data_IF_166185580566
#
_entry.id   IF_166185580566
#
_cell.length_a   1.000
_cell.length_b   1.000
_cell.length_c   1.000
_cell.angle_alpha   90.00
_cell.angle_beta   90.00
_cell.angle_gamma   90.00
#
_symmetry.space_group_name_H-M   'P 1'
#
loop_
_entity.id
_entity.type
_entity.pdbx_description
1 polymer ?
#
# COMPACT_ATOMS: atom_id res chain seq x y z
N UNK A 1 -1.14 0.39 36.22
CA UNK A 1 -2.40 1.00 35.39
C UNK A 1 -2.74 -0.24 34.75
N UNK A 2 -3.79 -0.43 35.18
CA UNK A 2 -4.61 -1.21 34.45
C UNK A 2 -4.87 -1.50 33.30
N UNK A 3 -4.22 -1.95 32.26
CA UNK A 3 -4.52 -2.06 30.43
C UNK A 3 -6.17 -2.65 30.93
N UNK A 4 -7.14 -1.50 30.54
CA UNK A 4 -8.38 -2.51 30.18
C UNK A 4 -8.51 -3.18 28.95
N UNK A 5 -8.55 -4.45 28.65
CA UNK A 5 -8.79 -4.74 27.01
C UNK A 5 -10.08 -4.08 26.73
N UNK A 6 -9.77 -2.99 26.24
CA UNK A 6 -10.74 -2.05 25.07
C UNK A 6 -10.71 -3.13 23.54
N UNK A 7 -11.85 -4.22 23.74
CA UNK A 7 -12.51 -4.52 22.60
C UNK A 7 -13.20 -3.36 21.80
N UNK A 8 -13.01 -3.43 20.44
CA UNK A 8 -14.12 -3.21 19.56
C UNK A 8 -15.45 -4.43 20.10
N UNK A 9 -16.15 -2.78 19.82
CA UNK A 9 -17.58 -3.76 19.92
C UNK A 9 -18.32 -4.48 18.73
N UNK A 10 -19.02 -5.69 19.02
CA UNK A 10 -19.25 -6.80 17.74
C UNK A 10 -19.69 -5.54 16.49
N UNK A 11 -20.37 -4.63 17.01
CA UNK A 11 -21.23 -4.11 15.61
C UNK A 11 -20.80 -2.28 16.12
N UNK A 12 -19.63 -2.90 14.68
CA UNK A 12 -19.45 -0.85 14.67
C UNK A 12 -20.38 -0.55 13.82
N UNK A 13 -21.04 0.81 14.03
CA UNK A 13 -21.65 1.66 13.28
C UNK A 13 -21.33 2.10 12.08
N UNK A 14 -22.21 1.90 11.24
CA UNK A 14 -21.83 2.15 9.35
C UNK A 14 -20.74 3.88 9.58
N UNK A 15 -19.93 3.83 8.62
CA UNK A 15 -19.31 5.46 8.51
C UNK A 15 -19.27 6.15 7.64
N UNK A 16 -19.91 7.38 7.60
CA UNK A 16 -20.08 8.34 6.87
C UNK A 16 -19.30 8.61 5.50
N UNK A 17 -19.17 7.57 4.76
CA UNK A 17 -17.99 7.43 3.80
C UNK A 17 -18.38 7.61 2.38
N UNK A 18 -17.53 8.90 1.57
CA UNK A 18 -17.59 8.65 0.17
C UNK A 18 -16.68 8.07 -0.52
N UNK A 19 -17.16 7.11 -1.41
CA UNK A 19 -16.03 5.62 -2.03
C UNK A 19 -16.40 5.62 -3.26
N UNK A 20 -16.97 6.64 -3.94
CA UNK A 20 -16.88 6.93 -5.35
C UNK A 20 -16.95 8.23 -5.59
N UNK A 21 -16.51 9.17 -6.69
CA UNK A 21 -15.93 10.04 -7.65
C UNK A 21 -15.94 10.23 -8.74
N UNK A 22 -16.23 10.94 -8.83
CA UNK A 22 -15.87 11.62 -10.65
C UNK A 22 -14.47 11.60 -11.17
N UNK A 23 -13.96 11.00 -12.53
CA UNK A 23 -13.04 11.13 -12.65
C UNK A 23 -12.05 12.74 -12.88
N UNK A 24 -12.81 13.81 -12.69
CA UNK A 24 -12.14 14.89 -12.48
C UNK A 24 -11.83 15.07 -10.95
N UNK A 25 -12.91 14.77 -9.74
CA UNK A 25 -12.68 14.87 -8.39
C UNK A 25 -11.35 13.42 -8.19
N UNK A 26 -11.39 12.55 -8.60
CA UNK A 26 -10.56 11.79 -8.75
C UNK A 26 -8.87 12.37 -9.01
N UNK A 27 -8.24 13.36 -10.25
CA UNK A 27 -7.81 13.59 -10.59
C UNK A 27 -7.29 14.85 -9.62
N UNK A 28 -8.37 15.50 -8.56
CA UNK A 28 -8.03 16.63 -7.85
C UNK A 28 -7.57 15.67 -6.84
N UNK A 29 -8.02 14.55 -6.57
CA UNK A 29 -7.81 14.38 -5.48
C UNK A 29 -6.09 13.44 -5.58
N UNK A 30 -5.44 12.55 -6.56
CA UNK A 30 -4.27 12.35 -6.88
C UNK A 30 -3.22 13.73 -7.19
N UNK A 31 -3.52 14.94 -7.33
CA UNK A 31 -3.23 16.30 -7.59
C UNK A 31 -2.23 16.43 -5.88
N UNK A 32 -3.59 16.59 -4.58
CA UNK A 32 -3.10 16.59 -3.60
C UNK A 32 -2.60 15.53 -2.64
N UNK A 33 -2.69 14.78 -3.09
CA UNK A 33 -1.46 13.59 -3.05
C UNK A 33 -0.60 13.58 -3.33
N UNK A 34 -0.02 13.98 -4.61
CA UNK A 34 1.53 13.88 -5.07
C UNK A 34 1.94 15.56 -4.35
N UNK A 35 1.41 16.24 -4.30
CA UNK A 35 2.33 17.30 -3.71
C UNK A 35 2.38 16.98 -2.50
N UNK A 36 1.73 16.17 -1.68
CA UNK A 36 2.33 15.70 -0.07
C UNK A 36 3.56 14.64 0.07
N UNK A 37 3.09 14.09 -1.06
CA UNK A 37 4.37 12.75 -0.74
C UNK A 37 5.79 13.50 -1.62
N UNK A 38 5.45 14.49 -2.69
CA UNK A 38 6.65 14.87 -2.54
C UNK A 38 7.81 15.64 -2.41
N UNK A 39 6.77 16.34 -0.78
CA UNK A 39 6.97 17.13 -0.21
C UNK A 39 7.86 15.91 0.93
N UNK A 40 6.87 15.58 1.24
CA UNK A 40 7.61 13.94 2.09
C UNK A 40 8.94 13.63 2.07
N UNK A 41 9.06 13.43 0.19
CA UNK A 41 9.88 12.30 0.06
C UNK A 41 11.59 13.53 -0.35
N UNK A 42 10.83 14.75 -0.02
CA UNK A 42 11.86 15.59 -0.18
C UNK A 42 12.67 16.27 1.25
N UNK A 43 11.55 15.90 1.95
CA UNK A 43 12.20 16.63 3.66
C UNK A 43 12.64 15.61 4.44
N UNK A 44 11.68 14.29 4.69
CA UNK A 44 11.91 12.95 5.88
C UNK A 44 11.64 11.85 5.00
N UNK A 45 12.41 11.43 3.88
CA UNK A 45 12.67 10.30 2.68
C UNK A 45 12.22 8.96 3.70
N UNK A 46 12.94 8.88 4.78
CA UNK A 46 12.97 7.44 5.56
C UNK A 46 11.86 7.44 6.63
N UNK A 47 11.27 8.37 7.30
CA UNK A 47 10.40 8.55 8.17
C UNK A 47 8.89 8.56 7.64
N UNK A 48 9.20 9.36 6.41
CA UNK A 48 7.33 9.28 5.43
C UNK A 48 7.22 7.35 5.06
N UNK A 49 8.37 7.08 5.01
CA UNK A 49 7.96 5.20 4.48
C UNK A 49 7.75 4.50 5.86
N UNK A 50 8.59 4.33 6.78
CA UNK A 50 8.14 4.08 8.78
C UNK A 50 8.44 4.96 9.30
N UNK A 51 7.32 5.36 10.32
CA UNK A 51 7.10 6.27 10.94
C UNK A 51 7.90 6.13 12.26
N UNK A 52 9.23 6.43 12.29
CA UNK A 52 9.93 6.01 13.69
C UNK A 52 10.51 7.40 14.02
N UNK A 53 10.83 7.95 14.83
CA UNK A 53 11.71 8.95 14.87
C UNK A 53 13.12 8.54 14.94
N UNK A 54 13.50 7.78 14.96
CA UNK A 54 14.67 7.03 14.52
C UNK A 54 15.02 7.33 12.97
N UNK A 55 13.81 7.58 12.15
CA UNK A 55 14.17 7.52 10.76
C UNK A 55 14.09 8.98 10.30
N UNK A 56 14.02 9.70 11.17
CA UNK A 56 13.99 11.35 10.68
C UNK A 56 15.12 11.87 9.98
N UNK A 57 15.65 12.77 9.56
CA UNK A 57 16.97 12.90 8.32
C UNK A 57 18.35 13.05 9.68
N UNK A 58 17.76 13.28 10.93
CA UNK A 58 18.80 13.94 11.80
C UNK A 58 19.14 12.25 12.53
N UNK A 59 18.00 11.58 12.96
CA UNK A 59 18.73 10.66 13.36
C UNK A 59 18.97 9.34 12.28
N UNK A 60 18.58 9.72 11.26
CA UNK A 60 19.47 8.30 10.53
C UNK A 60 20.44 7.67 10.23
N UNK A 61 21.12 8.36 10.12
CA UNK A 61 22.65 7.34 10.50
C UNK A 61 23.03 6.68 11.43
N UNK A 62 22.16 6.96 12.63
CA UNK A 62 22.62 5.63 13.60
C UNK A 62 21.53 4.83 13.00
N UNK A 63 20.64 4.33 12.31
CA UNK A 63 19.50 3.80 12.23
C UNK A 63 19.11 2.87 11.45
N UNK A 64 20.07 3.50 10.04
CA UNK A 64 19.80 3.21 9.24
C UNK A 64 19.50 1.46 8.53
N UNK A 65 20.47 1.15 9.28
CA UNK A 65 20.73 -0.39 9.03
C UNK A 65 19.31 -1.35 9.49
N UNK A 66 18.72 -0.83 10.89
CA UNK A 66 17.40 -1.06 11.20
C UNK A 66 16.81 -0.96 10.39
N UNK A 67 16.33 0.19 9.88
CA UNK A 67 15.51 0.49 8.46
C UNK A 67 15.43 -0.43 7.15
N UNK A 68 16.93 -0.29 6.51
CA UNK A 68 16.65 -1.55 5.51
C UNK A 68 16.42 -3.13 6.03
N UNK A 69 17.00 -3.43 7.17
CA UNK A 69 16.92 -4.83 7.78
C UNK A 69 15.01 -5.10 7.86
N UNK A 70 14.57 -4.12 8.07
CA UNK A 70 12.90 -4.06 8.26
C UNK A 70 12.48 -4.66 7.55
N UNK A 71 12.65 -4.11 5.79
CA UNK A 71 12.28 -4.66 4.35
C UNK A 71 12.45 -6.19 4.26
N UNK A 72 13.72 -6.95 4.89
CA UNK A 72 13.36 -8.35 5.11
C UNK A 72 12.62 -8.75 5.69
N UNK A 73 12.04 -8.48 6.80
CA UNK A 73 11.37 -8.97 7.75
C UNK A 73 9.28 -8.96 6.61
N UNK A 74 9.44 -8.05 6.36
CA UNK A 74 8.22 -7.56 5.49
C UNK A 74 8.30 -8.96 4.36
N UNK A 75 9.73 -8.99 3.50
CA UNK A 75 9.57 -10.17 1.80
C UNK A 75 9.56 -11.38 2.49
N UNK A 76 9.88 -11.82 3.95
CA UNK A 76 10.25 -12.85 4.56
C UNK A 76 8.35 -13.24 4.87
N UNK A 77 7.80 -12.38 4.95
CA UNK A 77 6.16 -12.83 5.49
C UNK A 77 5.38 -12.83 4.25
N UNK A 78 6.01 -12.20 3.04
CA UNK A 78 5.39 -12.23 1.58
C UNK A 78 5.64 -13.67 1.31
N UNK A 79 6.99 -13.87 1.63
CA UNK A 79 7.22 -15.45 0.59
C UNK A 79 6.90 -16.44 1.65
N UNK A 80 6.74 -16.02 3.05
CA UNK A 80 5.70 -17.23 4.00
C UNK A 80 4.02 -17.56 3.65
N UNK A 81 3.90 -16.44 3.26
CA UNK A 81 2.75 -16.36 2.55
C UNK A 81 2.53 -17.11 1.57
N UNK A 82 3.31 -16.75 0.25
CA UNK A 82 3.23 -17.87 -1.22
C UNK A 82 3.47 -19.25 -0.95
N UNK A 83 4.11 -19.44 0.24
CA UNK A 83 4.58 -20.88 0.60
C UNK A 83 3.15 -21.44 0.98
N UNK A 84 2.88 -21.10 1.89
CA UNK A 84 1.51 -21.39 2.76
C UNK A 84 0.17 -21.78 1.98
N UNK A 85 -0.09 -20.72 0.62
CA UNK A 85 -1.23 -20.72 0.07
C UNK A 85 -0.42 -22.17 -1.52
N UNK A 86 0.72 -22.58 -1.49
CA UNK A 86 1.55 -23.27 -2.41
C UNK A 86 1.68 -22.86 -3.37
N UNK A 87 1.98 -21.45 -3.80
CA UNK A 87 2.37 -20.79 -4.50
C UNK A 87 3.97 -20.28 -4.78
N UNK A 88 4.98 -20.84 -4.57
CA UNK A 88 6.05 -20.97 -4.49
C UNK A 88 6.78 -20.68 -6.10
N UNK A 89 5.74 -20.99 -6.98
CA UNK A 89 6.25 -21.08 -8.53
C UNK A 89 6.43 -19.13 -8.90
N UNK A 90 6.06 -18.40 -8.16
CA UNK A 90 5.53 -16.62 -8.62
C UNK A 90 6.99 -16.44 -8.09
N UNK A 91 7.78 -16.80 -7.96
CA UNK A 91 9.26 -16.84 -7.64
C UNK A 91 10.00 -16.19 -8.88
N UNK A 92 9.68 -16.64 -10.02
CA UNK A 92 10.21 -16.30 -11.63
C UNK A 92 9.11 -15.40 -12.32
N UNK A 93 7.97 -15.04 -11.66
CA UNK A 93 6.98 -14.00 -12.50
C UNK A 93 7.21 -12.48 -12.14
N UNK A 94 6.65 -12.04 -12.64
CA UNK A 94 6.43 -10.38 -12.35
C UNK A 94 6.04 -9.71 -10.95
N UNK A 95 6.84 -9.01 -9.98
CA UNK A 95 6.09 -8.57 -9.12
C UNK A 95 5.90 -7.17 -9.69
N UNK A 96 4.45 -6.25 -8.83
CA UNK A 96 4.35 -5.23 -8.97
C UNK A 96 4.23 -5.10 -7.06
N UNK A 97 5.61 -3.88 -7.09
CA UNK A 97 5.71 -3.12 -5.74
C UNK A 97 4.67 -1.98 -5.91
N UNK A 98 3.40 -1.74 -5.36
CA UNK A 98 2.71 -0.01 -5.51
C UNK A 98 3.37 0.48 -3.96
N UNK A 99 3.33 1.81 -4.07
CA UNK A 99 3.86 2.84 -3.00
C UNK A 99 5.27 2.13 -2.50
N UNK A 100 6.63 1.92 -3.21
CA UNK A 100 7.88 1.35 -3.10
C UNK A 100 8.54 2.40 -1.88
N UNK A 101 8.36 3.73 -2.08
CA UNK A 101 9.29 4.98 -1.48
C UNK A 101 10.46 4.70 -1.72
N UNK A 102 11.57 4.64 -0.55
CA UNK A 102 12.62 4.57 -0.82
C UNK A 102 13.24 3.15 -1.25
N UNK A 103 12.29 2.29 -1.92
CA UNK A 103 12.72 0.68 -2.19
C UNK A 103 13.27 0.06 -0.92
N UNK A 104 12.53 -0.01 0.45
CA UNK A 104 12.90 -0.91 1.46
C UNK A 104 12.44 -1.93 1.72
N UNK A 105 10.95 -2.59 0.67
CA UNK A 105 10.90 -3.80 0.63
C UNK A 105 11.55 -4.28 -1.26
N UNK A 106 11.28 -3.45 -1.78
CA UNK A 106 11.50 -3.52 -3.34
C UNK A 106 12.67 -4.48 -3.25
N UNK A 107 14.30 -3.50 -2.48
CA UNK A 107 15.73 -4.40 -2.65
C UNK A 107 15.43 -6.08 -2.32
N UNK A 108 14.14 -6.29 -1.36
CA UNK A 108 14.28 -8.43 -0.95
C UNK A 108 13.24 -8.65 -1.68
N UNK A 109 12.02 -7.52 -2.40
CA UNK A 109 11.35 -8.74 -3.27
C UNK A 109 12.36 -8.87 -4.82
N UNK A 110 13.40 -8.30 -5.48
CA UNK A 110 13.78 -8.52 -6.38
C UNK A 110 14.70 -9.78 -6.08
N UNK A 111 15.00 -10.01 -4.62
CA UNK A 111 15.51 -11.61 -4.40
C UNK A 111 14.72 -12.78 -4.73
N UNK A 112 13.37 -12.35 -4.92
CA UNK A 112 12.38 -13.38 -4.76
C UNK A 112 11.55 -13.45 -6.27
N UNK A 113 11.70 -12.64 -7.25
CA UNK A 113 11.17 -12.44 -8.56
C UNK A 113 11.96 -12.50 -9.54
N UNK A 114 11.58 -12.56 -11.24
CA UNK A 114 12.36 -12.32 -11.92
C UNK A 114 11.98 -11.26 -12.48
N UNK A 115 11.60 -10.10 -12.28
CA UNK A 115 11.32 -9.32 -12.47
C UNK A 115 10.22 -8.23 -11.13
N UNK A 116 10.64 -6.61 -10.88
CA UNK A 116 10.17 -6.39 -9.69
C UNK A 116 9.41 -4.79 -10.78
N UNK A 117 8.72 -4.27 -10.93
CA UNK A 117 7.96 -3.39 -11.10
C UNK A 117 7.98 -2.74 -10.16
N UNK A 118 8.05 -1.70 -9.89
CA UNK A 118 8.05 -0.42 -8.36
C UNK A 118 7.85 0.42 -8.82
N UNK A 119 6.82 0.90 -8.09
CA UNK A 119 5.70 2.37 -8.70
C UNK A 119 5.64 3.33 -7.33
N UNK A 120 5.86 4.67 -7.30
CA UNK A 120 5.58 5.58 -6.22
C UNK A 120 5.06 6.68 -7.17
N UNK A 121 4.49 7.59 -6.20
CA UNK A 121 4.05 8.96 -6.93
C UNK A 121 5.34 10.17 -6.29
N UNK A 122 6.48 9.48 -5.91
CA UNK A 122 7.22 10.72 -5.16
C UNK A 122 8.43 10.70 -5.93
N UNK A 123 8.77 11.68 -7.05
CA UNK A 123 10.39 11.04 -7.84
C UNK A 123 11.90 11.40 -6.76
N UNK A 124 11.19 12.05 -5.54
CA UNK A 124 12.16 12.34 -4.46
C UNK A 124 12.82 10.61 -3.71
N UNK A 125 11.48 10.08 -3.50
CA UNK A 125 11.65 8.56 -3.00
C UNK A 125 12.21 7.95 -4.10
N UNK A 126 12.00 8.06 -5.07
CA UNK A 126 12.30 7.14 -6.10
C UNK A 126 14.21 7.47 -6.59
N UNK A 127 14.13 8.55 -6.48
CA UNK A 127 15.83 9.01 -6.54
C UNK A 127 16.71 7.96 -5.63
N UNK A 128 16.43 7.96 -4.41
CA UNK A 128 17.01 7.25 -3.16
C UNK A 128 16.94 5.51 -3.45
N UNK A 129 15.58 5.13 -3.99
CA UNK A 129 15.34 4.04 -4.52
C UNK A 129 16.16 3.06 -5.30
N UNK A 130 16.57 4.23 -6.42
CA UNK A 130 17.37 4.17 -7.30
C UNK A 130 18.90 4.20 -6.99
N UNK A 131 19.33 4.95 -6.56
CA UNK A 131 20.08 5.07 -5.97
C UNK A 131 21.14 3.96 -4.70
N UNK A 132 19.96 3.42 -4.42
CA UNK A 132 20.15 1.70 -3.43
C UNK A 132 19.63 0.62 -4.49
N UNK A 133 19.26 0.75 -5.24
CA UNK A 133 19.32 -0.09 -6.55
C UNK A 133 21.28 -0.19 -7.18
N UNK A 134 21.35 0.61 -7.48
CA UNK A 134 22.70 0.83 -7.72
C UNK A 134 23.85 0.28 -6.77
N UNK A 135 23.75 0.75 -5.67
CA UNK A 135 24.85 0.33 -4.55
C UNK A 135 24.38 -0.77 -4.60
N UNK A 136 23.59 -1.76 -4.11
CA UNK A 136 23.49 -3.44 -4.23
C UNK A 136 23.73 -4.07 -5.81
N UNK A 137 23.93 -3.27 -6.70
CA UNK A 137 23.95 -3.93 -8.02
C UNK A 137 22.82 -4.85 -8.44
N UNK A 138 21.55 -4.14 -8.12
CA UNK A 138 19.91 -4.76 -8.29
C UNK A 138 20.25 -5.01 -9.84
N UNK A 139 19.74 -5.25 -10.84
CA UNK A 139 19.86 -5.19 -12.20
C UNK A 139 18.05 -5.63 -12.85
N UNK A 140 17.25 -6.11 -11.95
CA UNK A 140 15.61 -6.72 -12.41
C UNK A 140 14.53 -5.80 -11.61
N UNK A 141 15.01 -4.61 -11.21
CA UNK A 141 13.69 -3.95 -10.70
C UNK A 141 13.99 -2.79 -11.67
N UNK A 142 12.34 -2.05 -11.71
CA UNK A 142 11.84 -1.05 -12.57
C UNK A 142 11.03 -0.18 -12.01
N UNK A 143 11.97 1.31 -12.34
CA UNK A 143 10.73 2.23 -10.83
C UNK A 143 10.44 3.00 -11.99
N UNK A 144 8.92 3.16 -11.49
CA UNK A 144 7.87 3.61 -12.70
C UNK A 144 7.61 5.18 -10.97
N UNK A 145 7.59 6.56 -11.71
CA UNK A 145 6.81 7.39 -11.09
C UNK A 145 5.61 7.65 -11.83
N UNK A 146 4.72 7.41 -10.60
CA UNK A 146 2.98 7.71 -11.04
C UNK A 146 2.74 8.67 -11.45
N UNK A 147 2.01 9.14 -12.56
CA UNK A 147 1.67 10.37 -12.86
C UNK A 147 0.24 10.83 -12.80
N UNK A 148 -0.20 11.66 -13.02
CA UNK A 148 -2.00 12.17 -12.56
C UNK A 148 -3.13 11.08 -13.10
N UNK A 149 -2.12 10.61 -14.32
CA UNK A 149 -3.08 9.05 -14.91
C UNK A 149 -2.69 7.71 -14.00
N UNK A 150 -1.80 7.88 -13.11
CA UNK A 150 -1.21 6.99 -12.35
C UNK A 150 -2.26 5.44 -12.11
N UNK A 151 -3.50 5.46 -12.06
CA UNK A 151 -4.49 4.35 -11.67
C UNK A 151 -4.52 3.43 -13.15
N UNK A 152 -4.31 3.64 -14.17
CA UNK A 152 -4.01 3.07 -15.89
C UNK A 152 -2.38 2.63 -16.18
N UNK A 153 -1.66 2.50 -15.31
CA UNK A 153 -0.29 2.74 -15.67
C UNK A 153 0.29 0.96 -15.15
N UNK A 154 -0.44 0.56 -14.30
CA UNK A 154 -0.05 -0.71 -13.50
C UNK A 154 0.00 -1.53 -14.62
N UNK A 155 1.34 -2.27 -14.42
CA UNK A 155 1.99 -3.22 -15.92
C UNK A 155 1.07 -4.86 -14.79
N UNK A 156 0.75 -5.81 -15.82
CA UNK A 156 -0.11 -6.86 -15.87
C UNK A 156 0.91 -8.02 -15.52
N UNK A 157 0.91 -8.30 -13.28
CA UNK A 157 1.81 -9.03 -13.05
C UNK A 157 0.99 -10.65 -12.41
N UNK A 158 2.08 -11.25 -12.15
CA UNK A 158 1.56 -12.48 -11.27
C UNK A 158 1.66 -12.17 -9.44
N UNK A 159 2.35 -11.42 -9.55
CA UNK A 159 2.11 -10.73 -7.74
C UNK A 159 2.09 -9.19 -7.11
N UNK A 160 1.05 -9.06 -6.71
CA UNK A 160 1.10 -7.32 -6.07
C UNK A 160 1.34 -7.28 -4.73
N UNK A 161 1.79 -6.04 -4.53
CA UNK A 161 1.55 -5.99 -3.27
C UNK A 161 2.04 -4.89 -3.19
N UNK A 162 1.09 -3.81 -1.74
CA UNK A 162 1.27 -2.87 -1.25
C UNK A 162 0.79 -2.86 0.30
N UNK A 163 1.29 -2.34 0.43
CA UNK A 163 1.74 -2.11 2.13
C UNK A 163 2.05 -0.69 3.25
N UNK A 164 1.34 -0.36 3.89
CA UNK A 164 1.23 1.37 4.79
C UNK A 164 1.30 2.15 3.37
N UNK A 165 0.47 1.68 2.24
CA UNK A 165 0.36 2.71 1.03
C UNK A 165 -1.47 3.18 1.01
N UNK A 166 -2.23 2.29 0.92
CA UNK A 166 -3.29 2.37 0.76
C UNK A 166 -4.22 3.64 1.81
N UNK A 167 -3.64 3.66 2.14
CA UNK A 167 -4.11 4.08 4.04
C UNK A 167 -3.95 5.66 3.49
N UNK A 168 -3.10 5.97 3.49
CA UNK A 168 -2.57 7.76 2.67
C UNK A 168 -3.40 8.35 1.99
N UNK A 169 -4.47 7.31 1.03
CA UNK A 169 -5.26 7.89 0.44
C UNK A 169 -6.90 8.27 0.59
N UNK A 170 -7.34 9.04 -0.12
CA UNK A 170 -8.79 9.04 0.02
C UNK A 170 -9.77 8.28 -0.28
N UNK A 171 -10.74 7.77 0.37
CA UNK A 171 -11.42 6.45 0.23
C UNK A 171 -11.89 6.00 -0.90
N UNK A 172 -12.07 7.09 -2.18
CA UNK A 172 -12.28 6.91 -3.54
C UNK A 172 -11.35 6.45 -4.27
N UNK A 173 -9.89 6.70 -3.91
CA UNK A 173 -8.56 6.25 -4.54
C UNK A 173 -8.55 5.48 -3.96
N UNK A 174 -8.60 4.60 -2.98
CA UNK A 174 -8.51 3.17 -2.23
C UNK A 174 -9.06 2.80 -2.93
N UNK A 175 -10.73 2.82 -3.47
CA UNK A 175 -11.47 1.69 -4.64
C UNK A 175 -11.08 1.38 -5.84
N UNK A 176 -10.43 2.60 -6.08
CA UNK A 176 -9.72 2.68 -7.66
C UNK A 176 -8.55 1.83 -7.67
N UNK A 177 -7.20 2.12 -6.69
CA UNK A 177 -6.55 1.59 -6.75
C UNK A 177 -6.55 -0.30 -6.53
N UNK A 178 -7.39 -0.44 -5.54
CA UNK A 178 -7.76 -2.14 -5.36
C UNK A 178 -8.20 -2.09 -6.79
N UNK A 179 -9.11 -1.84 -7.68
CA UNK A 179 -9.97 -2.14 -8.74
C UNK A 179 -8.39 -2.36 -9.58
N UNK A 180 -7.97 -1.51 -10.09
CA UNK A 180 -6.47 -1.52 -10.98
C UNK A 180 -5.41 -2.58 -10.31
N UNK A 181 -5.08 -2.65 -9.15
CA UNK A 181 -4.41 -3.42 -8.79
C UNK A 181 -4.73 -4.95 -8.71
N UNK A 182 -5.93 -5.39 -8.80
CA UNK A 182 -6.80 -6.59 -9.18
C UNK A 182 -6.78 -7.29 -10.41
N UNK A 183 -7.33 -5.56 -10.98
CA UNK A 183 -7.16 -5.80 -12.83
C UNK A 183 -6.11 -6.30 -13.20
N UNK A 184 -4.74 -5.85 -12.76
CA UNK A 184 -3.45 -5.92 -13.26
C UNK A 184 -2.73 -7.78 -13.13
N UNK A 185 -3.68 -7.95 -12.10
CA UNK A 185 -3.05 -9.64 -11.86
C UNK A 185 -3.68 -10.61 -13.11
N UNK A 186 -2.64 -10.99 -13.65
CA UNK A 186 -2.39 -11.91 -14.23
C UNK A 186 -3.59 -13.64 -13.73
N UNK A 187 -4.04 -14.12 -14.53
CA UNK A 187 -4.57 -15.56 -13.93
C UNK A 187 -3.63 -16.78 -12.96
N UNK A 188 -4.48 -16.78 -11.66
CA UNK A 188 -3.22 -17.32 -10.90
C UNK A 188 -2.86 -16.64 -10.24
N UNK A 189 -2.57 -14.83 -10.20
CA UNK A 189 -1.60 -14.23 -9.92
C UNK A 189 -2.53 -13.80 -8.25
N UNK A 190 -1.53 -13.70 -7.50
CA UNK A 190 -1.87 -13.25 -6.22
C UNK A 190 -1.49 -11.65 -5.41
N UNK A 191 -2.54 -11.26 -5.01
CA UNK A 191 -2.08 -9.91 -4.06
C UNK A 191 -2.20 -9.88 -2.94
N UNK A 192 -1.20 -9.07 -1.99
CA UNK A 192 -1.45 -8.61 -1.32
C UNK A 192 -1.16 -7.56 -0.73
N UNK A 193 -1.98 -6.83 0.02
CA UNK A 193 -2.62 -5.26 0.46
C UNK A 193 -2.93 -5.03 1.69
N UNK A 194 -2.86 -3.95 1.99
CA UNK A 194 -3.09 -3.39 3.44
C UNK A 194 -4.06 -2.55 3.24
N UNK A 195 -5.05 -2.51 4.03
CA UNK A 195 -5.77 -0.89 4.05
C UNK A 195 -6.47 -1.38 5.84
N UNK A 196 -6.56 -0.06 6.27
CA UNK A 196 -7.96 0.30 7.38
C UNK A 196 -8.94 -0.14 6.89
N UNK A 197 -9.78 -0.70 7.54
CA UNK A 197 -11.38 -0.91 7.11
C UNK A 197 -12.25 -0.28 8.31
N UNK A 198 -11.90 0.22 9.58
CA UNK A 198 -12.66 1.34 10.40
C UNK A 198 -11.53 2.05 10.81
N UNK A 199 -12.14 3.61 11.05
CA UNK A 199 -11.25 4.30 12.00
C UNK A 199 -12.45 4.62 13.09
N UNK A 200 -12.22 4.44 14.42
CA UNK A 200 -12.93 5.35 14.87
C UNK A 200 -13.76 6.87 14.50
N UNK A 201 -14.66 6.98 15.31
CA UNK A 201 -15.09 8.54 14.82
C UNK A 201 -15.01 8.71 13.75
N UNK A 202 -14.12 7.91 12.32
CA UNK A 202 -14.37 8.72 11.16
C UNK A 202 -15.44 9.00 10.22
N UNK A 203 -15.07 9.96 9.89
CA UNK A 203 -16.57 10.68 8.67
C UNK A 203 -15.51 11.28 7.23
N UNK A 204 -15.70 11.02 5.86
CA UNK A 204 -15.13 11.33 5.30
C UNK A 204 -15.98 11.84 3.57
N UNK A 205 -16.10 13.06 3.91
CA UNK A 205 -17.04 13.78 2.70
C UNK A 205 -15.96 14.21 1.80
N UNK A 206 -16.43 14.04 0.52
CA UNK A 206 -15.12 14.33 -0.89
C UNK A 206 -15.51 15.52 -1.30
N UNK A 207 -16.30 16.61 -0.75
CA UNK A 207 -16.23 17.63 -1.18
C UNK A 207 -16.01 18.47 0.07
N UNK A 208 -16.18 18.24 0.95
CA UNK A 208 -15.33 18.90 2.06
C UNK A 208 -13.57 18.66 1.78
N UNK A 209 -13.64 17.44 1.63
CA UNK A 209 -11.53 17.19 1.89
C UNK A 209 -11.04 18.03 0.64
N UNK A 210 -12.11 18.14 -0.97
CA UNK A 210 -11.36 18.68 -1.70
C UNK A 210 -11.73 20.32 -1.69
N UNK A 211 -11.95 20.69 -0.45
CA UNK A 211 -12.44 22.34 -0.07
C UNK A 211 -11.12 22.81 0.58
N UNK A 212 -10.84 21.77 1.89
CA UNK A 212 -9.82 21.92 2.80
C UNK A 212 -8.61 22.05 2.39
N UNK A 213 -8.16 22.98 2.86
CA UNK A 213 -6.57 23.31 3.18
C UNK A 213 -5.57 22.21 3.63
N UNK A 214 -5.08 21.06 3.26
CA UNK A 214 -4.63 19.91 3.63
C UNK A 214 -2.85 20.42 3.87
N UNK A 215 -2.44 20.36 5.13
CA UNK A 215 -1.75 20.76 5.44
C UNK A 215 -0.77 19.04 4.56
N UNK A 216 0.73 19.36 4.38
CA UNK A 216 1.25 18.59 3.85
C UNK A 216 1.75 17.41 4.75
N UNK A 217 0.45 16.71 5.47
CA UNK A 217 0.52 16.02 6.10
C UNK A 217 0.35 14.16 5.41
N UNK A 218 0.79 13.20 6.35
CA UNK A 218 0.34 11.84 6.22
C UNK A 218 -0.88 12.02 7.00
N UNK A 219 -2.03 11.89 6.09
CA UNK A 219 -3.53 11.72 6.39
C UNK A 219 -3.48 10.07 6.33
N UNK A 220 -4.32 9.88 6.84
CA UNK A 220 -4.90 8.28 7.43
C UNK A 220 -6.35 8.30 6.94
N UNK A 221 -6.70 7.40 6.22
CA UNK A 221 -8.12 6.96 5.66
C UNK A 221 -8.64 5.24 5.55
N UNK A 222 -9.73 4.96 5.46
CA UNK A 222 -9.87 3.61 5.75
C UNK A 222 -11.02 3.55 4.56
N UNK A 223 -11.13 2.00 3.79
CA UNK A 223 -12.60 2.07 3.02
C UNK A 223 -12.92 0.47 3.91
N UNK A 224 -14.00 0.69 4.17
CA UNK A 224 -14.89 -0.26 4.90
C UNK A 224 -14.72 -1.97 3.97
N UNK A 225 -14.65 -2.55 4.76
CA UNK A 225 -14.16 -4.28 4.63
C UNK A 225 -15.46 -4.71 3.81
N UNK A 226 -16.59 -4.22 3.93
CA UNK A 226 -17.92 -5.05 2.63
C UNK A 226 -17.47 -4.50 1.52
N UNK A 227 -16.80 -3.53 1.42
CA UNK A 227 -16.85 -2.60 0.04
C UNK A 227 -15.63 -3.42 -0.50
N UNK A 228 -14.32 -3.83 0.02
CA UNK A 228 -13.15 -4.58 -0.40
C UNK A 228 -13.55 -5.38 -0.60
N UNK A 229 -14.60 -6.25 -0.06
CA UNK A 229 -15.28 -7.88 -1.10
C UNK A 229 -15.77 -7.80 -1.85
N UNK A 230 -17.00 -6.47 -2.23
CA UNK A 230 -17.27 -6.44 -3.03
C UNK A 230 -16.63 -5.83 -4.53
N UNK A 231 -15.26 -5.41 -4.35
CA UNK A 231 -13.99 -5.03 -5.06
C UNK A 231 -13.61 -6.49 -5.95
N UNK A 232 -12.81 -6.99 -4.63
CA UNK A 232 -12.63 -8.30 -5.02
C UNK A 232 -13.51 -9.36 -5.82
N UNK A 233 -14.86 -9.86 -5.76
CA UNK A 233 -15.33 -10.01 -6.06
C UNK A 233 -15.86 -9.61 -7.10
N UNK A 234 -15.84 -8.45 -7.93
CA UNK A 234 -15.99 -7.65 -8.95
C UNK A 234 -15.06 -8.16 -9.71
N UNK A 235 -13.77 -8.05 -9.07
CA UNK A 235 -12.57 -8.23 -10.11
C UNK A 235 -12.16 -9.79 -10.50
N UNK A 236 -13.49 -10.97 -10.36
CA UNK A 236 -13.22 -11.97 -10.50
C UNK A 236 -11.83 -12.51 -9.72
N UNK A 237 -11.95 -12.63 -8.23
CA UNK A 237 -10.94 -12.84 -7.41
C UNK A 237 -11.48 -13.63 -6.38
N UNK A 238 -10.32 -14.58 -5.83
CA UNK A 238 -10.94 -15.34 -4.07
C UNK A 238 -10.26 -15.02 -3.30
N UNK A 239 -11.14 -14.14 -2.27
CA UNK A 239 -10.39 -13.91 -0.87
C UNK A 239 -9.78 -15.53 -0.45
N UNK A 240 -8.27 -15.52 0.09
CA UNK A 240 -7.76 -16.27 0.61
C UNK A 240 -7.33 -16.07 1.87
N UNK A 241 -7.15 -15.02 2.18
CA UNK A 241 -6.77 -14.67 3.92
C UNK A 241 -7.50 -13.18 4.38
N UNK A 242 -7.75 -12.85 5.00
CA UNK A 242 -7.90 -11.32 5.72
C UNK A 242 -7.77 -11.70 7.09
N UNK A 243 -6.55 -10.87 7.30
CA UNK A 243 -6.11 -11.12 8.18
C UNK A 243 -6.04 -9.75 8.93
N UNK A 244 -6.20 -9.49 10.52
CA UNK A 244 -6.06 -7.92 11.45
C UNK A 244 -4.33 -7.69 11.65
N UNK A 245 -4.17 -6.87 11.46
CA UNK A 245 -2.55 -6.44 11.57
C UNK A 245 -2.62 -4.87 12.05
N UNK A 246 -1.38 -4.61 12.60
CA UNK A 246 -0.97 -3.26 12.92
C UNK A 246 -0.22 -2.35 12.48
N UNK A 247 -0.06 -2.69 11.11
CA UNK A 247 0.47 -1.47 10.17
C UNK A 247 0.30 -0.06 10.57
N UNK A 248 -0.46 0.21 10.79
CA UNK A 248 -0.92 1.84 11.40
C UNK A 248 -0.71 2.17 12.81
N UNK A 249 0.01 1.42 13.38
CA UNK A 249 0.29 1.29 15.00
C UNK A 249 -0.60 1.89 15.53
N UNK A 250 -1.73 2.07 15.68
CA UNK A 250 -2.64 2.54 16.83
C UNK A 250 -3.61 1.64 16.91
N UNK A 251 -3.47 0.65 17.14
CA UNK A 251 -4.73 -0.60 17.12
C UNK A 251 -6.04 0.22 17.85
N UNK A 252 -5.72 0.93 19.02
CA UNK A 252 -7.44 1.48 19.89
C UNK A 252 -8.21 2.27 18.67
N UNK A 253 -7.64 2.63 17.77
CA UNK A 253 -8.39 3.85 16.83
C UNK A 253 -8.34 3.07 15.40
N UNK A 254 -8.01 1.97 15.07
CA UNK A 254 -8.00 1.31 13.75
C UNK A 254 -8.31 0.13 13.60
N UNK A 255 -8.86 -0.60 13.04
CA UNK A 255 -8.51 -1.97 12.48
C UNK A 255 -8.03 -1.91 11.25
N UNK A 256 -7.40 -2.55 11.40
CA UNK A 256 -6.28 -2.26 9.82
C UNK A 256 -6.44 -3.99 9.46
N UNK A 257 -6.83 -4.16 8.04
CA UNK A 257 -6.28 -5.71 7.46
C UNK A 257 -5.74 -5.95 6.49
N UNK A 258 -4.64 -6.88 6.09
CA UNK A 258 -3.90 -7.11 5.08
C UNK A 258 -4.85 -8.38 4.41
N UNK A 259 -4.96 -8.18 3.05
CA UNK A 259 -5.73 -9.15 2.06
C UNK A 259 -4.73 -9.82 1.57
N UNK A 260 -5.20 -11.05 1.46
CA UNK A 260 -4.61 -12.42 0.20
C UNK A 260 -5.43 -12.49 -0.46
N UNK A 261 -5.16 -12.35 -2.17
CA UNK A 261 -6.17 -12.76 -3.04
C UNK A 261 -5.94 -13.05 -4.53
N UNK A 262 -6.48 -13.98 -4.81
CA UNK A 262 -6.27 -14.89 -6.06
C UNK A 262 -6.84 -14.31 -7.36
N UNK A 263 -6.39 -14.07 -8.35
CA UNK A 263 -6.72 -13.80 -9.35
C UNK A 263 -7.67 -15.87 -10.28
N UNK A 264 -8.90 -15.52 -10.32
CA UNK A 264 -9.62 -16.85 -10.70
C UNK A 264 -9.59 -16.84 -12.89
N UNK A 265 -9.56 -17.70 -13.42
CA UNK A 265 -9.77 -17.95 -14.37
C UNK A 265 -11.32 -17.68 -14.87
N UNK A 266 -11.32 -16.91 -16.06
CA UNK A 266 -12.66 -16.23 -17.08
C UNK A 266 -13.24 -17.15 -17.30
N UNK A 267 -12.90 -18.91 -17.54
CA UNK A 267 -13.57 -19.61 -17.93
C UNK A 267 -13.93 -20.47 -16.73
N UNK A 268 -14.91 -20.36 -15.98
CA UNK A 268 -15.14 -21.35 -15.06
C UNK A 268 -16.07 -20.36 -14.16
#
# INVERSE_FOLDING_TARGET
MDRGDVFLPLHLPALPIDTVATNQELALCVAKIKTAWEHLGAVKPHFSVLSGEQFLPENLAASADSFWASGQGEAAIVRNTLNRYGFPALANGTCVEYGCGVGRVTMNLTAMFATVNAYDISANHLAIAKQRADELAVNNVIFHLCSEHFLDEISPCDFFYSVIVFQHNPPPIIAELIRKALGSLRTGGIAIFQVPTYIVGYRFILGEWLLADHTLDMQMHCLPQAQIFKLISDANCKMLEVREDNWTGAPDTYISNTFVVQKLDQSK
#
